data_IF_313962808265
#
_entry.id   IF_313962808265
#
_cell.length_a   1.000
_cell.length_b   1.000
_cell.length_c   1.000
_cell.angle_alpha   90.00
_cell.angle_beta   90.00
_cell.angle_gamma   90.00
#
_symmetry.space_group_name_H-M   'P 1'
#
loop_
_entity.id
_entity.type
_entity.pdbx_description
1 polymer ?
#
# COMPACT_ATOMS: atom_id res chain seq x y z
N UNK A 1 14.04 0.91 -10.33
CA UNK A 1 12.92 0.43 -10.54
C UNK A 1 11.67 0.39 -9.86
N UNK A 2 10.69 0.24 -10.37
CA UNK A 2 9.49 0.15 -9.90
C UNK A 2 8.51 -1.13 -9.78
N UNK A 3 7.58 -1.32 -9.50
CA UNK A 3 6.49 -2.20 -9.69
C UNK A 3 5.30 -1.99 -10.63
N UNK A 4 4.85 -3.00 -11.61
CA UNK A 4 4.11 -2.59 -12.16
C UNK A 4 2.76 -2.51 -12.15
N UNK A 5 2.56 -2.64 -10.47
CA UNK A 5 1.59 -1.97 -10.13
C UNK A 5 1.19 -0.45 -9.86
N UNK A 6 2.81 -0.07 -9.35
CA UNK A 6 3.24 1.92 -9.64
C UNK A 6 3.14 2.22 -10.62
N UNK A 7 3.43 1.17 -11.47
CA UNK A 7 3.39 1.80 -13.43
C UNK A 7 1.99 2.29 -13.49
N UNK A 8 1.20 1.56 -13.46
CA UNK A 8 -0.45 1.35 -14.06
C UNK A 8 -1.12 2.49 -12.94
N UNK A 9 -0.58 2.18 -11.73
CA UNK A 9 -1.15 3.49 -11.06
C UNK A 9 -0.92 5.31 -11.96
N UNK A 10 0.21 5.20 -11.89
CA UNK A 10 0.75 6.23 -12.40
C UNK A 10 0.19 6.65 -13.89
N UNK A 11 -0.32 6.02 -14.57
CA UNK A 11 -0.53 5.65 -16.21
C UNK A 11 -2.48 5.65 -16.21
N UNK A 12 -2.68 5.26 -15.17
CA UNK A 12 -4.17 5.62 -15.01
C UNK A 12 -4.71 7.19 -14.77
N UNK A 13 -5.76 7.05 -15.26
CA UNK A 13 -6.41 8.57 -15.78
C UNK A 13 -7.63 8.61 -15.15
N UNK A 14 -7.29 9.66 -13.66
CA UNK A 14 -7.91 9.58 -12.44
C UNK A 14 -8.86 10.79 -12.58
N UNK A 15 -9.20 10.92 -14.03
CA UNK A 15 -10.50 11.89 -14.45
C UNK A 15 -10.64 13.32 -14.36
N UNK A 16 -9.06 14.00 -13.66
CA UNK A 16 -8.88 15.10 -13.84
C UNK A 16 -7.53 15.37 -13.24
N UNK A 17 -6.43 16.30 -14.07
CA UNK A 17 -5.00 16.54 -13.90
C UNK A 17 -4.65 16.91 -12.30
N UNK A 18 -5.20 17.87 -11.42
CA UNK A 18 -5.15 17.95 -10.25
C UNK A 18 -5.09 16.84 -9.60
N UNK A 19 -6.06 15.42 -9.87
CA UNK A 19 -5.95 14.08 -9.17
C UNK A 19 -4.51 13.20 -9.70
N UNK A 20 -4.65 13.17 -10.68
CA UNK A 20 -3.96 12.64 -11.28
C UNK A 20 -2.08 13.17 -10.54
N UNK A 21 -1.81 14.30 -10.18
CA UNK A 21 -0.76 15.02 -9.51
C UNK A 21 -0.77 14.46 -7.97
N UNK A 22 -2.19 14.69 -7.06
CA UNK A 22 -1.68 13.98 -6.00
C UNK A 22 -1.17 12.72 -5.74
N UNK A 23 -2.13 12.29 -6.82
CA UNK A 23 -2.07 10.55 -6.76
C UNK A 23 -0.05 10.39 -6.84
N UNK A 24 0.33 11.05 -8.01
CA UNK A 24 1.81 10.65 -8.33
C UNK A 24 2.57 11.77 -7.26
N UNK A 25 2.29 12.61 -6.31
CA UNK A 25 2.96 13.44 -4.92
C UNK A 25 2.76 12.27 -3.75
N UNK A 26 1.59 11.84 -3.65
CA UNK A 26 1.48 10.60 -2.73
C UNK A 26 2.23 9.46 -2.67
N UNK A 27 2.23 9.12 -3.65
CA UNK A 27 2.74 7.68 -3.79
C UNK A 27 4.34 7.94 -4.90
N UNK A 28 4.76 8.95 -4.88
CA UNK A 28 6.27 8.71 -5.15
C UNK A 28 7.73 8.74 -4.12
N UNK A 29 6.98 8.80 -3.16
CA UNK A 29 7.91 7.85 -1.87
C UNK A 29 8.04 6.55 -1.68
N UNK A 30 6.96 6.08 -2.72
CA UNK A 30 6.95 4.37 -2.41
C UNK A 30 6.71 3.87 -3.29
N UNK A 31 7.20 3.52 -4.62
CA UNK A 31 7.60 2.74 -5.95
C UNK A 31 7.41 1.32 -5.83
N UNK A 32 7.41 0.76 -4.70
CA UNK A 32 7.41 -0.88 -4.78
C UNK A 32 5.65 -1.01 -4.00
N UNK A 33 5.06 -0.98 -4.57
CA UNK A 33 3.75 -1.31 -4.33
C UNK A 33 2.86 -2.62 -4.87
N UNK A 34 2.75 -3.15 -3.68
CA UNK A 34 1.83 -4.11 -3.76
C UNK A 34 -0.14 -3.96 -3.20
N UNK A 35 -0.61 -5.01 -3.60
CA UNK A 35 -2.11 -4.77 -3.50
C UNK A 35 -2.18 -6.29 -2.55
N UNK A 36 -2.29 -5.44 -1.37
CA UNK A 36 -2.48 -6.22 -0.23
C UNK A 36 -3.57 -6.61 0.22
N UNK A 37 -3.70 -7.81 0.59
CA UNK A 37 -5.30 -8.42 1.66
C UNK A 37 -5.10 -8.09 2.58
N UNK A 38 -5.51 -6.81 3.10
CA UNK A 38 -5.75 -6.27 4.85
C UNK A 38 -6.79 -6.94 5.30
N UNK A 39 -7.64 -7.19 4.63
CA UNK A 39 -9.49 -7.36 5.43
C UNK A 39 -10.36 -6.78 5.11
N UNK A 40 -11.67 -6.68 5.35
CA UNK A 40 -12.24 -5.83 5.36
C UNK A 40 -13.19 -5.50 6.43
N UNK A 41 -14.53 -4.43 6.39
CA UNK A 41 -14.79 -3.68 7.61
C UNK A 41 -15.41 -4.99 8.67
N UNK A 42 -16.42 -6.03 8.19
CA UNK A 42 -16.79 -7.03 9.20
C UNK A 42 -16.30 -8.19 9.81
N UNK A 43 -15.02 -8.32 9.23
CA UNK A 43 -14.58 -9.49 9.78
C UNK A 43 -12.66 -9.21 9.49
N UNK A 44 -12.00 -8.04 9.05
CA UNK A 44 -10.61 -7.66 8.76
C UNK A 44 -9.88 -7.36 9.64
N UNK A 45 -10.84 -6.36 10.48
CA UNK A 45 -9.79 -5.25 11.50
C UNK A 45 -8.58 -5.91 12.48
N UNK A 46 -8.81 -7.31 12.84
CA UNK A 46 -7.70 -7.38 13.71
C UNK A 46 -6.40 -7.81 12.68
N UNK A 47 -6.96 -8.47 11.40
CA UNK A 47 -5.97 -8.90 10.11
C UNK A 47 -5.23 -7.25 10.02
N UNK A 48 -5.55 -6.13 9.92
CA UNK A 48 -5.21 -4.60 9.12
C UNK A 48 -4.30 -4.04 10.27
N UNK A 49 -5.04 -4.31 11.55
CA UNK A 49 -4.34 -3.45 12.80
C UNK A 49 -3.02 -4.18 12.97
N UNK A 50 -2.45 -5.84 12.97
CA UNK A 50 -1.67 -6.78 13.23
C UNK A 50 -0.76 -5.99 11.84
N UNK A 51 -1.48 -6.31 10.71
CA UNK A 51 -0.33 -5.14 9.38
C UNK A 51 0.64 -4.47 10.15
N UNK A 52 -0.71 -3.30 10.43
CA UNK A 52 0.38 -1.77 10.43
C UNK A 52 0.91 -1.64 11.50
N UNK A 53 0.68 -2.86 12.39
CA UNK A 53 1.62 -2.75 13.56
C UNK A 53 2.78 -3.55 13.29
N UNK A 54 2.98 -5.11 12.51
CA UNK A 54 4.25 -5.09 11.83
C UNK A 54 5.24 -4.32 11.22
N UNK A 55 4.31 -3.58 10.11
CA UNK A 55 4.72 -2.65 9.13
C UNK A 55 5.83 -1.39 10.46
N UNK A 56 4.90 -1.15 11.61
CA UNK A 56 5.93 -0.09 12.34
C UNK A 56 7.20 -1.05 12.84
N UNK A 57 7.10 -1.91 13.19
CA UNK A 57 7.80 -2.96 14.45
C UNK A 57 9.29 -2.65 13.38
N UNK A 58 8.88 -3.89 12.26
CA UNK A 58 9.34 -4.47 11.40
C UNK A 58 10.05 -3.69 10.37
N UNK A 59 9.65 -1.99 9.75
CA UNK A 59 9.83 -1.69 8.79
C UNK A 59 10.51 -0.30 8.95
N UNK A 60 9.19 0.37 10.49
CA UNK A 60 9.78 1.80 10.26
C UNK A 60 8.01 3.16 10.63
N UNK A 61 8.41 3.74 10.74
CA UNK A 61 7.17 4.94 10.42
C UNK A 61 6.60 4.67 9.19
N UNK A 62 5.33 4.70 9.12
CA UNK A 62 4.09 5.18 7.95
C UNK A 62 4.65 6.89 7.45
N UNK A 63 4.79 6.80 6.25
CA UNK A 63 4.47 8.19 5.82
C UNK A 63 3.08 8.93 5.95
N UNK A 64 3.34 10.10 5.81
CA UNK A 64 1.94 10.66 5.51
C UNK A 64 2.48 12.19 4.85
N UNK A 65 2.28 11.60 2.83
CA UNK A 65 2.53 12.50 2.30
C UNK A 65 1.73 13.91 1.89
N UNK A 66 1.02 13.78 2.56
CA UNK A 66 -0.40 15.08 2.20
C UNK A 66 0.55 15.82 3.52
N UNK A 67 0.90 15.41 4.66
CA UNK A 67 1.40 16.23 6.07
C UNK A 67 2.73 16.32 6.22
N UNK A 68 3.65 15.88 4.99
CA UNK A 68 4.91 16.24 4.85
C UNK A 68 5.98 15.45 5.86
N UNK A 69 5.10 14.31 6.07
CA UNK A 69 6.35 13.20 6.94
C UNK A 69 6.64 12.43 6.46
N UNK A 70 7.86 11.84 6.19
CA UNK A 70 8.46 11.05 5.74
C UNK A 70 8.39 10.11 6.27
N UNK A 71 8.53 8.64 5.60
CA UNK A 71 8.14 7.21 6.33
C UNK A 71 8.61 6.11 4.99
N UNK A 72 8.71 5.04 5.61
CA UNK A 72 9.35 3.48 4.90
C UNK A 72 8.25 3.08 4.38
N UNK A 73 7.24 3.28 4.42
CA UNK A 73 6.23 2.60 3.84
C UNK A 73 4.34 3.63 4.06
N UNK A 74 3.94 3.22 3.07
CA UNK A 74 2.63 4.33 2.79
C UNK A 74 1.57 3.17 2.45
N UNK A 75 0.28 3.44 3.03
CA UNK A 75 -0.73 3.01 2.85
C UNK A 75 -2.00 3.45 2.45
N UNK A 76 -2.48 3.11 1.30
CA UNK A 76 -3.41 3.51 0.31
C UNK A 76 -5.02 3.87 1.59
N UNK A 77 -5.92 5.13 1.09
CA UNK A 77 -6.36 5.35 1.64
C UNK A 77 -7.99 4.49 1.65
N UNK A 78 -8.25 3.66 0.41
CA UNK A 78 -9.12 3.33 0.20
C UNK A 78 -8.51 1.26 0.01
N UNK A 79 -9.98 0.79 1.13
CA UNK A 79 -9.65 -0.41 0.73
C UNK A 79 -11.29 -1.14 0.23
N UNK A 80 -10.59 -1.84 -0.86
CA UNK A 80 -11.74 -2.37 -1.90
C UNK A 80 -11.58 -3.78 -1.96
N UNK A 81 -12.62 -4.68 -1.36
CA UNK A 81 -13.22 -6.05 -1.16
C UNK A 81 -12.02 -6.33 -0.54
N UNK A 82 -11.63 -5.68 0.66
CA UNK A 82 -10.51 -6.34 1.13
C UNK A 82 -9.01 -6.07 1.57
N UNK A 83 -8.67 -5.76 -0.02
CA UNK A 83 -7.71 -5.34 -0.61
C UNK A 83 -7.46 -3.53 -0.57
N UNK A 84 -6.40 -3.42 0.18
CA UNK A 84 -5.42 -2.10 0.01
C UNK A 84 -3.75 -2.04 -0.47
N UNK A 85 -3.89 -1.14 -1.15
CA UNK A 85 -2.64 -0.73 -1.81
C UNK A 85 -1.17 -0.55 -0.49
N UNK A 86 -0.35 -1.21 -0.16
CA UNK A 86 0.70 -0.92 0.69
C UNK A 86 1.46 -0.16 -0.62
N UNK A 87 2.90 0.57 -0.27
CA UNK A 87 4.29 1.19 -1.24
C UNK A 87 5.38 1.08 0.25
N UNK A 88 6.07 0.82 -0.18
CA UNK A 88 7.54 0.61 0.51
C UNK A 88 8.40 1.72 -0.63
N UNK A 89 9.49 2.04 0.39
CA UNK A 89 10.58 2.72 -0.12
C UNK A 89 11.47 1.65 -1.01
N UNK A 90 11.71 0.98 -0.67
CA UNK A 90 12.79 -0.14 -1.27
C UNK A 90 11.85 -1.67 -1.85
N UNK A 91 12.62 -2.41 -2.22
CA UNK A 91 12.03 -3.69 -2.80
C UNK A 91 12.29 -4.80 -2.14
N UNK A 92 13.06 -5.09 -1.04
CA UNK A 92 13.52 -5.66 0.67
C UNK A 92 12.73 -5.63 1.43
N UNK A 93 11.71 -4.58 1.95
CA UNK A 93 11.09 -4.56 2.70
C UNK A 93 9.43 -4.91 2.10
N UNK A 94 9.21 -4.26 0.69
CA UNK A 94 8.20 -4.71 -0.11
C UNK A 94 8.50 -6.44 -0.07
N UNK A 95 9.41 -7.21 -0.39
CA UNK A 95 8.99 -8.46 -0.39
C UNK A 95 9.35 -9.62 0.77
N UNK A 96 9.50 -9.01 2.18
CA UNK A 96 9.70 -9.36 3.20
C UNK A 96 7.98 -9.31 3.86
N UNK A 97 7.14 -8.37 3.23
CA UNK A 97 5.80 -7.97 3.61
C UNK A 97 5.47 -8.87 3.03
N UNK A 98 5.16 -9.17 1.46
CA UNK A 98 4.59 -10.16 0.93
C UNK A 98 4.85 -11.42 1.25
N UNK A 99 5.66 -12.05 2.20
CA UNK A 99 5.82 -12.95 2.91
C UNK A 99 5.64 -13.44 4.22
N UNK A 100 5.60 -12.19 5.45
CA UNK A 100 4.72 -12.64 6.17
C UNK A 100 3.47 -12.42 6.10
N UNK A 101 2.97 -11.44 4.80
CA UNK A 101 0.91 -11.34 4.83
C UNK A 101 1.11 -11.72 3.53
N UNK A 102 0.63 -13.24 3.49
CA UNK A 102 0.10 -13.50 2.00
C UNK A 102 -1.48 -13.45 2.06
N UNK A 103 -1.77 -13.55 0.73
CA UNK A 103 -3.45 -13.85 1.21
C UNK A 103 -4.13 -15.56 1.98
N UNK A 104 -4.94 -15.05 2.41
CA UNK A 104 -5.58 -16.29 2.66
C UNK A 104 -5.78 -17.36 2.07
N UNK A 105 -5.83 -18.70 2.39
CA UNK A 105 -6.39 -19.47 0.94
C UNK A 105 -7.45 -19.53 0.45
N UNK A 106 -7.76 -19.15 -0.87
CA UNK A 106 -9.48 -18.70 -1.13
C UNK A 106 -9.78 -17.46 -1.58
N UNK A 107 -8.81 -16.67 -0.82
CA UNK A 107 -8.64 -15.18 -1.32
C UNK A 107 -8.10 -15.20 -2.58
N UNK A 108 -8.74 -14.65 -3.66
CA UNK A 108 -8.39 -14.27 -5.39
C UNK A 108 -8.33 -13.11 -5.23
N UNK A 109 -7.14 -11.93 -5.73
CA UNK A 109 -7.16 -10.39 -6.28
C UNK A 109 -8.20 -10.64 -7.48
N UNK A 110 -9.16 -9.77 -7.58
CA UNK A 110 -10.43 -9.96 -8.77
C UNK A 110 -9.61 -8.71 -9.85
#
# INVERSE_FOLDING_TARGET
MATALYERMLAFDHGDAERAELMRKVWSGHPWMVNAYTGGLSSGRDREYAILTWCIDQIGEQASPIHGKPGLWYRGSATINGWTWMGFTNEADMNRFIEQWPAPPGIIEQ
#
